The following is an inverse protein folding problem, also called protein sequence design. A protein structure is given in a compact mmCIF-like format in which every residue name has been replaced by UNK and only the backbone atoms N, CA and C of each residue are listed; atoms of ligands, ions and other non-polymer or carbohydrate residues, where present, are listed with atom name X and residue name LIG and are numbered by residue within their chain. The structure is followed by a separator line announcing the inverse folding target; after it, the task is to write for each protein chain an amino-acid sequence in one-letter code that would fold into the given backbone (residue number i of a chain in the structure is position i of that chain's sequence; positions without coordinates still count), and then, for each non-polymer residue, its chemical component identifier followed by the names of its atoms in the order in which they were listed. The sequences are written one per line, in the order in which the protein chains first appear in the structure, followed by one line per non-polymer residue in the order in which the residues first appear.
data_IF_527159385901
#
_entry.id   IF_527159385901
#
_cell.length_a   1.000
_cell.length_b   1.000
_cell.length_c   1.000
_cell.angle_alpha   90.00
_cell.angle_beta   90.00
_cell.angle_gamma   90.00
#
_symmetry.space_group_name_H-M   'P 1'
#
loop_
_entity.id
_entity.type
_entity.pdbx_description
1 polymer ?
#
# COMPACT_ATOMS: atom_id res chain seq x y z
N UNK A 1 107.58 -60.32 40.81
CA UNK A 1 106.52 -60.93 39.99
C UNK A 1 105.30 -59.59 40.20
N UNK A 2 105.65 -58.41 39.10
CA UNK A 2 105.27 -58.05 37.51
C UNK A 2 103.92 -58.86 37.10
N UNK A 3 103.02 -57.47 37.36
CA UNK A 3 102.37 -57.33 36.15
C UNK A 3 101.52 -58.14 36.10
N UNK A 4 99.91 -57.50 36.58
CA UNK A 4 98.57 -57.38 35.84
C UNK A 4 97.74 -56.30 36.30
N UNK A 5 98.33 -55.48 37.28
CA UNK A 5 97.28 -54.17 37.36
C UNK A 5 97.58 -52.70 36.32
N UNK A 6 98.83 -53.47 35.31
CA UNK A 6 99.37 -52.05 34.21
C UNK A 6 98.42 -52.22 32.67
N UNK A 7 97.35 -53.24 32.70
CA UNK A 7 96.91 -53.11 31.13
C UNK A 7 95.19 -52.67 31.35
N UNK A 8 94.57 -52.28 32.42
CA UNK A 8 94.00 -51.01 32.16
C UNK A 8 93.51 -49.50 32.90
N UNK A 9 94.62 -49.33 32.56
CA UNK A 9 94.89 -47.22 32.91
C UNK A 9 95.76 -47.14 31.53
N UNK A 10 95.70 -47.77 30.90
CA UNK A 10 96.76 -47.16 29.16
C UNK A 10 95.46 -46.81 28.75
N UNK A 11 94.24 -46.77 28.48
CA UNK A 11 94.00 -46.20 27.29
C UNK A 11 93.15 -44.86 27.27
N UNK A 12 93.37 -43.91 28.47
CA UNK A 12 93.14 -42.66 28.77
C UNK A 12 94.70 -42.04 29.24
N UNK A 13 94.74 -41.42 28.07
CA UNK A 13 95.57 -39.91 27.61
C UNK A 13 96.35 -40.08 26.98
N UNK A 14 96.34 -40.16 25.81
CA UNK A 14 96.30 -39.14 24.32
C UNK A 14 95.60 -37.92 24.51
N UNK A 15 95.99 -37.12 24.92
CA UNK A 15 95.02 -35.94 24.55
C UNK A 15 96.13 -35.12 23.21
N UNK A 16 96.10 -36.10 21.89
CA UNK A 16 96.17 -35.51 21.01
C UNK A 16 95.38 -34.21 20.83
N UNK A 17 96.09 -33.22 19.95
CA UNK A 17 95.45 -32.10 20.33
C UNK A 17 94.00 -31.86 19.79
N UNK A 18 92.92 -30.90 20.72
CA UNK A 18 92.10 -31.22 20.37
C UNK A 18 91.01 -31.50 19.06
N UNK A 19 91.84 -30.62 17.83
CA UNK A 19 91.49 -31.23 16.15
C UNK A 19 91.30 -32.49 15.28
N UNK A 20 92.50 -33.26 16.48
CA UNK A 20 92.73 -34.72 16.49
C UNK A 20 91.06 -35.92 16.28
N UNK A 21 90.03 -35.13 16.94
CA UNK A 21 89.25 -35.94 17.56
C UNK A 21 88.16 -35.64 16.24
N UNK A 22 87.16 -36.74 16.02
CA UNK A 22 86.31 -36.51 15.34
C UNK A 22 84.89 -35.63 15.75
N UNK A 23 84.72 -35.24 17.03
CA UNK A 23 83.50 -35.12 17.63
C UNK A 23 83.86 -33.37 17.19
N UNK A 24 85.67 -32.60 17.41
CA UNK A 24 85.52 -31.54 17.14
C UNK A 24 85.22 -31.50 15.80
N UNK A 25 85.00 -31.68 14.84
CA UNK A 25 84.69 -31.09 13.50
C UNK A 25 83.33 -31.20 13.24
N UNK A 26 82.81 -32.15 13.78
CA UNK A 26 81.31 -32.76 13.92
C UNK A 26 80.46 -31.53 14.66
N UNK A 27 81.23 -31.23 15.57
CA UNK A 27 80.59 -29.73 16.65
C UNK A 27 80.51 -28.54 15.88
N UNK A 28 81.89 -28.16 15.30
CA UNK A 28 82.09 -27.46 13.87
C UNK A 28 81.20 -27.23 13.28
N UNK A 29 81.35 -27.99 12.18
CA UNK A 29 80.16 -28.18 11.62
C UNK A 29 78.33 -28.17 11.59
N UNK A 30 78.26 -28.33 12.69
CA UNK A 30 76.42 -28.55 13.41
C UNK A 30 76.55 -26.87 13.81
N UNK A 31 77.56 -25.93 14.49
CA UNK A 31 77.73 -24.51 14.50
C UNK A 31 77.48 -24.25 13.37
N UNK A 32 78.22 -24.23 12.66
CA UNK A 32 78.39 -23.60 10.94
C UNK A 32 76.76 -23.71 10.65
N UNK A 33 76.21 -24.89 10.35
CA UNK A 33 74.79 -25.16 9.81
C UNK A 33 74.10 -24.57 10.52
N UNK A 34 74.14 -24.63 11.84
CA UNK A 34 73.07 -24.20 12.84
C UNK A 34 73.11 -22.23 12.29
N UNK A 35 74.41 -21.42 11.95
CA UNK A 35 75.02 -20.46 12.26
C UNK A 35 74.16 -19.92 11.00
N UNK A 36 74.53 -20.77 9.86
CA UNK A 36 73.67 -20.56 8.43
C UNK A 36 72.46 -20.43 8.25
N UNK A 37 71.64 -21.40 9.21
CA UNK A 37 70.31 -22.03 9.08
C UNK A 37 69.36 -20.57 9.74
N UNK A 38 69.98 -20.37 10.83
CA UNK A 38 69.45 -19.17 11.87
C UNK A 38 68.66 -17.79 11.17
N UNK A 39 69.24 -17.44 10.22
CA UNK A 39 68.48 -16.33 9.42
C UNK A 39 67.07 -16.89 8.79
N UNK A 40 67.59 -17.95 8.00
CA UNK A 40 66.64 -18.43 7.26
C UNK A 40 65.20 -18.87 7.97
N UNK A 41 65.58 -19.66 8.99
CA UNK A 41 64.65 -20.29 9.79
C UNK A 41 63.63 -19.42 10.81
N UNK A 42 64.88 -17.72 11.24
CA UNK A 42 63.96 -16.84 11.95
C UNK A 42 63.40 -15.85 11.26
N UNK A 43 63.62 -15.56 9.98
CA UNK A 43 63.04 -15.06 8.92
C UNK A 43 61.53 -15.75 8.67
N UNK A 44 61.52 -17.12 8.55
CA UNK A 44 59.97 -17.94 8.49
C UNK A 44 59.00 -18.10 9.29
N UNK A 45 60.13 -18.15 10.57
CA UNK A 45 58.77 -17.69 11.84
C UNK A 45 58.59 -16.17 12.03
N UNK A 46 59.07 -15.28 11.85
CA UNK A 46 58.92 -14.16 11.68
C UNK A 46 57.58 -14.16 10.63
N UNK A 47 57.75 -14.14 9.21
CA UNK A 47 57.16 -14.27 8.41
C UNK A 47 55.45 -14.79 8.31
N UNK A 48 55.71 -16.06 9.00
CA UNK A 48 54.51 -17.12 9.29
C UNK A 48 53.30 -15.88 10.16
N UNK A 49 54.19 -15.56 11.33
CA UNK A 49 53.38 -15.15 12.62
C UNK A 49 52.62 -13.50 12.25
N UNK A 50 53.58 -13.08 11.12
CA UNK A 50 53.08 -11.60 10.72
C UNK A 50 52.09 -11.90 9.37
N UNK A 51 52.04 -12.96 8.47
CA UNK A 51 50.72 -13.16 7.87
C UNK A 51 50.08 -13.57 8.88
N UNK A 52 49.62 -14.06 9.72
CA UNK A 52 48.50 -14.57 11.08
C UNK A 52 48.21 -13.32 11.71
N UNK A 53 49.28 -12.43 11.68
CA UNK A 53 48.61 -11.24 12.32
C UNK A 53 48.05 -10.43 11.42
N UNK A 54 48.80 -10.21 10.26
CA UNK A 54 47.57 -9.51 9.12
C UNK A 54 45.73 -10.50 8.70
N UNK A 55 46.46 -11.58 8.85
CA UNK A 55 44.61 -12.07 8.65
C UNK A 55 44.00 -11.90 9.36
N UNK A 56 44.51 -12.23 10.56
CA UNK A 56 43.57 -11.79 12.07
C UNK A 56 43.28 -10.25 12.26
N UNK A 57 44.35 -9.29 11.56
CA UNK A 57 43.36 -7.92 11.40
C UNK A 57 42.70 -7.54 10.63
N UNK A 58 43.03 -8.34 9.27
CA UNK A 58 41.84 -8.29 7.77
C UNK A 58 40.65 -8.59 8.47
N UNK A 59 40.35 -9.81 8.98
CA UNK A 59 39.03 -10.59 9.69
C UNK A 59 37.93 -9.34 10.58
N UNK A 60 39.49 -9.25 12.01
CA UNK A 60 38.99 -8.01 12.16
C UNK A 60 38.34 -6.68 11.71
N UNK A 61 38.63 -5.87 11.20
CA UNK A 61 38.69 -5.07 10.11
C UNK A 61 37.31 -5.60 9.18
N UNK A 62 37.10 -6.34 8.76
CA UNK A 62 35.86 -7.17 7.82
C UNK A 62 34.40 -7.25 9.12
N UNK A 63 34.71 -7.57 10.29
CA UNK A 63 33.91 -7.40 11.36
C UNK A 63 33.11 -6.52 11.66
N UNK A 64 34.45 -5.64 11.78
CA UNK A 64 34.21 -4.06 12.17
C UNK A 64 33.31 -3.60 11.37
N UNK A 65 33.62 -3.50 10.09
CA UNK A 65 32.62 -3.27 8.92
C UNK A 65 31.48 -3.60 9.13
N UNK A 66 31.06 -4.90 8.93
CA UNK A 66 29.62 -6.10 8.82
C UNK A 66 29.05 -5.03 10.27
N UNK A 67 29.37 -4.78 11.36
CA UNK A 67 28.79 -4.29 12.29
C UNK A 67 28.69 -2.86 11.86
N UNK A 68 28.91 -2.21 11.73
CA UNK A 68 28.38 -0.48 11.45
C UNK A 68 27.55 -0.91 10.21
N UNK A 69 27.78 -1.79 9.37
CA UNK A 69 26.58 -1.82 7.80
C UNK A 69 25.77 -2.24 8.53
N UNK A 70 25.50 -3.78 9.64
CA UNK A 70 24.28 -4.02 10.34
C UNK A 70 23.75 -3.15 11.11
N UNK A 71 24.32 -2.05 11.66
CA UNK A 71 24.47 -0.77 12.73
C UNK A 71 22.69 0.31 11.96
N UNK A 72 23.93 0.61 10.75
CA UNK A 72 23.20 1.48 9.33
C UNK A 72 22.22 1.06 9.13
N UNK A 73 21.98 -0.27 8.75
CA UNK A 73 20.82 -0.70 8.22
C UNK A 73 19.91 -0.85 9.49
N UNK A 74 19.85 -1.17 10.67
CA UNK A 74 18.88 -1.45 11.84
C UNK A 74 18.48 0.01 11.92
N UNK A 75 19.37 1.27 11.92
CA UNK A 75 18.52 2.62 11.89
C UNK A 75 18.19 2.62 10.76
N UNK A 76 18.32 2.04 9.62
CA UNK A 76 17.16 2.74 8.30
C UNK A 76 15.98 1.96 8.21
N UNK A 77 16.50 1.12 8.42
CA UNK A 77 14.91 0.14 9.01
C UNK A 77 13.72 0.80 9.94
N UNK A 78 14.72 0.87 11.18
CA UNK A 78 13.98 1.27 12.45
C UNK A 78 12.91 2.79 11.78
N UNK A 79 14.05 3.54 10.73
CA UNK A 79 13.57 5.33 10.52
C UNK A 79 12.38 5.08 9.50
N UNK A 80 12.46 3.68 8.65
CA UNK A 80 11.78 3.38 7.48
C UNK A 80 10.23 3.13 8.02
N UNK A 81 10.56 1.98 9.17
CA UNK A 81 9.27 1.74 9.93
C UNK A 81 8.44 3.03 10.43
N UNK A 82 9.48 3.87 11.10
CA UNK A 82 8.29 4.78 11.78
C UNK A 82 7.49 5.85 10.87
N UNK A 83 8.15 5.96 9.34
CA UNK A 83 7.81 6.90 8.69
C UNK A 83 6.60 5.93 8.04
N UNK A 84 7.08 4.79 7.58
CA UNK A 84 5.37 4.32 7.40
C UNK A 84 4.51 4.38 8.34
N UNK A 85 4.69 3.82 9.81
CA UNK A 85 3.42 4.36 10.63
C UNK A 85 2.50 5.29 10.16
N UNK A 86 3.65 6.66 10.43
CA UNK A 86 3.03 8.10 10.26
C UNK A 86 2.29 7.95 8.61
N UNK A 87 2.58 7.58 7.45
CA UNK A 87 2.02 7.57 6.69
C UNK A 87 1.16 6.84 6.35
N UNK A 88 1.13 5.52 7.31
CA UNK A 88 -0.49 5.31 7.28
C UNK A 88 -1.37 5.55 7.82
N UNK A 89 -1.12 6.10 9.48
CA UNK A 89 -1.47 7.31 9.87
C UNK A 89 -2.28 8.12 9.46
N UNK A 90 -1.59 8.69 8.52
CA UNK A 90 -2.09 9.80 7.39
C UNK A 90 -2.88 9.48 6.72
N UNK A 91 -2.54 8.49 6.09
CA UNK A 91 -3.83 8.00 4.80
C UNK A 91 -5.21 7.67 5.70
N UNK A 92 -5.18 7.55 7.20
CA UNK A 92 -6.57 6.99 7.64
C UNK A 92 -7.05 8.22 7.81
N UNK A 93 -5.92 9.43 8.53
CA UNK A 93 -6.43 10.19 9.00
C UNK A 93 -7.21 11.27 7.53
N UNK A 94 -6.47 10.92 6.41
CA UNK A 94 -7.18 11.52 5.40
C UNK A 94 -8.86 10.74 4.71
N UNK A 95 -8.52 9.39 4.65
CA UNK A 95 -9.43 8.57 4.27
C UNK A 95 -10.97 9.22 5.53
N UNK A 96 -10.62 9.30 6.29
CA UNK A 96 -12.11 9.72 6.89
C UNK A 96 -12.66 10.82 6.98
N UNK A 97 -11.62 12.15 6.99
CA UNK A 97 -11.64 13.19 6.76
C UNK A 97 -12.63 13.17 5.31
N UNK A 98 -12.14 12.84 4.40
CA UNK A 98 -12.68 12.58 2.77
C UNK A 98 -13.82 11.74 2.95
N UNK A 99 -14.33 10.61 3.67
CA UNK A 99 -15.63 9.99 3.79
C UNK A 99 -16.27 11.03 4.47
N UNK A 100 -16.31 11.79 5.30
CA UNK A 100 -17.13 12.52 6.45
C UNK A 100 -17.71 13.56 5.26
N UNK A 101 -16.12 14.18 4.84
CA UNK A 101 -16.92 15.07 3.49
C UNK A 101 -17.94 15.04 2.08
N UNK A 102 -17.43 13.47 1.57
CA UNK A 102 -18.53 12.65 1.15
C UNK A 102 -19.58 12.53 1.67
N UNK A 103 -19.53 12.15 3.04
CA UNK A 103 -21.04 11.74 3.30
C UNK A 103 -21.94 13.17 3.57
N UNK A 104 -21.23 14.26 4.26
CA UNK A 104 -21.58 15.61 4.03
C UNK A 104 -22.34 16.33 2.61
N UNK A 105 -21.49 16.35 1.98
CA UNK A 105 -22.26 16.26 0.68
C UNK A 105 -23.39 15.43 0.00
N UNK A 106 -23.00 14.17 0.01
CA UNK A 106 -24.40 13.06 -0.34
C UNK A 106 -25.31 13.59 0.60
N UNK A 107 -25.31 13.55 1.80
CA UNK A 107 -26.56 14.05 2.57
C UNK A 107 -27.23 15.33 2.03
N UNK A 108 -26.38 16.51 1.13
CA UNK A 108 -26.89 17.75 0.88
C UNK A 108 -27.52 17.31 -0.60
N UNK A 109 -27.21 16.69 -1.18
CA UNK A 109 -27.42 16.42 -2.42
C UNK A 109 -28.64 15.29 -2.69
N UNK A 110 -28.90 14.45 -1.57
CA UNK A 110 -30.07 13.68 -1.73
C UNK A 110 -30.97 14.67 -0.89
N UNK A 111 -30.74 15.40 -0.16
CA UNK A 111 -32.24 16.72 0.57
C UNK A 111 -32.93 17.78 -0.40
N UNK A 112 -31.98 17.94 -1.24
CA UNK A 112 -32.00 18.63 -2.64
C UNK A 112 -32.81 17.42 -3.77
N UNK A 113 -32.52 16.71 -3.81
CA UNK A 113 -33.31 15.71 -4.64
C UNK A 113 -34.38 15.25 -4.03
N UNK A 114 -34.55 14.94 -3.13
CA UNK A 114 -35.98 15.00 -2.30
C UNK A 114 -36.90 16.22 -2.53
N UNK A 115 -36.52 17.05 -2.00
CA UNK A 115 -37.01 18.49 -2.04
C UNK A 115 -37.67 18.66 -3.76
N UNK A 116 -36.89 18.32 -4.81
CA UNK A 116 -36.96 18.11 -6.02
C UNK A 116 -38.08 17.57 -6.40
N UNK A 117 -38.56 15.96 -5.44
CA UNK A 117 -38.91 14.64 -5.90
C UNK A 117 -40.39 15.38 -5.25
N UNK A 118 -40.05 15.48 -4.05
CA UNK A 118 -42.02 16.40 -3.40
C UNK A 118 -42.33 17.49 -4.49
N UNK A 119 -41.78 18.47 -4.90
CA UNK A 119 -42.30 19.49 -5.61
C UNK A 119 -43.13 18.92 -7.08
N UNK A 120 -42.27 17.92 -7.27
CA UNK A 120 -42.81 17.06 -8.87
C UNK A 120 -43.83 16.09 -8.56
N UNK A 121 -44.60 15.50 -7.27
CA UNK A 121 -44.77 15.12 -6.67
C UNK A 121 -46.71 16.03 -6.47
N UNK A 122 -46.44 17.00 -6.02
CA UNK A 122 -47.19 18.31 -5.48
C UNK A 122 -47.52 18.78 -6.54
N UNK A 123 -46.96 19.01 -7.74
CA UNK A 123 -47.12 19.42 -9.02
C UNK A 123 -48.37 18.63 -9.99
N UNK A 124 -47.65 17.20 -9.65
CA UNK A 124 -48.60 16.34 -10.27
C UNK A 124 -50.23 16.16 -9.85
N UNK A 125 -49.96 16.13 -8.10
CA UNK A 125 -51.28 15.95 -8.03
C UNK A 125 -52.12 17.60 -8.39
N UNK A 126 -51.64 18.34 -8.27
CA UNK A 126 -52.43 19.70 -8.59
C UNK A 126 -52.81 19.57 -10.25
N UNK A 127 -52.02 18.70 -10.63
CA UNK A 127 -52.60 18.68 -12.12
C UNK A 127 -53.59 17.69 -11.96
N UNK A 128 -53.63 16.16 -11.58
CA UNK A 128 -54.76 15.42 -11.33
C UNK A 128 -55.79 15.92 -10.32
N UNK A 129 -55.56 17.17 -9.64
CA UNK A 129 -56.81 18.01 -9.36
C UNK A 129 -57.96 18.53 -10.00
N UNK A 130 -56.84 19.30 -10.97
CA UNK A 130 -56.99 20.75 -12.39
C UNK A 130 -57.84 19.44 -12.99
N UNK A 131 -57.89 18.47 -13.09
CA UNK A 131 -58.03 17.29 -14.19
C UNK A 131 -59.36 16.47 -13.86
N UNK A 132 -59.34 16.03 -12.63
CA UNK A 132 -60.82 15.60 -11.77
C UNK A 132 -61.66 16.88 -11.90
N UNK A 133 -61.13 17.70 -11.63
CA UNK A 133 -62.21 19.13 -11.67
C UNK A 133 -63.02 19.47 -12.61
N UNK A 134 -61.97 19.10 -14.12
CA UNK A 134 -62.31 19.54 -15.45
C UNK A 134 -63.63 18.01 -15.71
N UNK A 135 -63.23 17.27 -15.48
CA UNK A 135 -64.05 15.74 -16.11
C UNK A 135 -65.53 15.52 -14.83
N UNK A 136 -65.18 16.24 -13.48
CA UNK A 136 -66.45 16.22 -12.81
C UNK A 136 -67.59 17.22 -13.54
N UNK A 137 -66.82 18.96 -13.99
CA UNK A 137 -67.58 19.68 -14.48
C UNK A 137 -67.99 19.06 -15.50
N UNK A 138 -67.42 18.23 -16.79
CA UNK A 138 -67.80 17.87 -17.93
C UNK A 138 -69.64 16.79 -17.83
N UNK A 139 -69.00 15.77 -16.97
CA UNK A 139 -70.04 15.38 -16.36
C UNK A 139 -71.33 16.01 -16.36
N UNK A 140 -71.24 16.89 -15.63
CA UNK A 140 -72.54 17.63 -14.68
C UNK A 140 -72.87 18.27 -15.99
N UNK A 141 -72.48 18.75 -17.00
CA UNK A 141 -72.75 19.59 -18.09
C UNK A 141 -73.05 18.84 -19.09
N UNK A 142 -73.00 17.50 -18.99
CA UNK A 142 -73.30 16.28 -20.14
C UNK A 142 -74.75 15.86 -19.03
N UNK A 143 -75.28 15.80 -18.11
CA UNK A 143 -76.18 15.37 -17.07
C UNK A 143 -77.23 16.34 -17.43
N UNK A 144 -77.13 17.90 -17.72
CA UNK A 144 -77.68 18.52 -17.62
C UNK A 144 -78.32 19.04 -18.86
N UNK A 145 -77.19 18.68 -20.13
CA UNK A 145 -77.90 18.81 -21.05
C UNK A 145 -78.74 17.52 -21.35
N UNK A 146 -78.49 16.50 -21.02
CA UNK A 146 -79.55 15.29 -21.20
C UNK A 146 -80.80 15.54 -20.75
N UNK A 147 -80.63 16.33 -19.45
CA UNK A 147 -81.79 16.49 -18.66
C UNK A 147 -82.83 17.70 -19.36
N UNK A 148 -82.44 18.51 -19.98
CA UNK A 148 -82.57 19.74 -20.91
C UNK A 148 -83.40 18.93 -22.05
N UNK A 149 -82.73 18.14 -22.92
CA UNK A 149 -83.04 17.15 -23.45
C UNK A 149 -84.30 16.37 -23.50
N UNK A 150 -84.62 16.07 -22.55
CA UNK A 150 -86.09 15.22 -21.36
C UNK A 150 -86.87 16.24 -21.45
N UNK A 151 -86.39 17.07 -20.68
CA UNK A 151 -87.50 18.16 -20.59
C UNK A 151 -88.48 19.02 -21.89
N UNK A 152 -87.04 19.08 -23.34
CA UNK A 152 -87.78 20.15 -24.24
C UNK A 152 -88.63 18.77 -24.74
N UNK A 153 -88.04 17.52 -24.66
CA UNK A 153 -89.20 16.47 -25.57
C UNK A 153 -90.14 16.13 -25.19
N UNK A 154 -90.59 16.27 -23.56
CA UNK A 154 -91.83 16.15 -22.82
C UNK A 154 -92.98 16.78 -22.67
N UNK A 155 -91.92 18.20 -23.26
CA UNK A 155 -92.98 19.79 -23.08
C UNK A 155 -93.29 20.50 -24.17
N UNK A 156 -92.64 19.72 -25.76
CA UNK A 156 -92.79 20.35 -26.78
C UNK A 156 -94.44 19.77 -27.24
N UNK A 157 -95.57 20.78 -27.53
CA UNK A 157 -96.47 20.40 -28.11
C UNK A 157 -96.26 20.60 -29.45
N UNK A 158 -96.98 19.91 -30.49
CA UNK A 158 -97.23 19.77 -31.79
C UNK A 158 -97.47 21.28 -32.75
N UNK A 159 -97.65 22.23 -32.17
CA UNK A 159 -98.15 23.74 -32.39
C UNK A 159 -96.75 24.54 -31.90
N UNK A 160 -96.11 23.89 -30.67
CA UNK A 160 -95.14 24.64 -30.23
C UNK A 160 -93.59 24.63 -31.18
N UNK A 161 -93.48 23.47 -31.62
CA UNK A 161 -92.78 22.85 -32.87
C UNK A 161 -92.81 23.80 -33.87
N UNK A 162 -94.06 23.75 -34.57
CA UNK A 162 -94.53 24.52 -35.86
C UNK A 162 -93.68 26.23 -35.43
N UNK A 163 -94.38 26.37 -34.42
CA UNK A 163 -93.84 27.96 -34.34
C UNK A 163 -91.78 28.04 -34.00
N UNK A 164 -91.50 27.15 -33.84
CA UNK A 164 -90.27 27.22 -33.58
C UNK A 164 -89.52 27.08 -34.76
N UNK A 165 -89.98 26.07 -35.70
CA UNK A 165 -89.62 25.85 -37.33
C UNK A 165 -90.13 27.66 -37.90
N UNK A 166 -91.01 28.26 -38.08
CA UNK A 166 -91.20 29.03 -38.72
C UNK A 166 -90.18 30.06 -38.22
N UNK A 167 -90.04 30.85 -36.28
CA UNK A 167 -88.64 31.36 -36.41
C UNK A 167 -87.60 30.94 -36.55
N UNK A 168 -87.11 30.29 -36.91
CA UNK A 168 -85.57 29.48 -37.09
C UNK A 168 -85.64 29.80 -38.26
N UNK A 169 -86.75 29.48 -39.45
CA UNK A 169 -86.65 29.92 -41.00
C UNK A 169 -86.71 32.05 -40.91
N UNK A 170 -87.44 32.32 -39.73
CA UNK A 170 -87.43 34.07 -39.81
C UNK A 170 -85.77 34.80 -39.35
N UNK A 171 -84.88 33.67 -38.17
CA UNK A 171 -83.88 33.91 -37.80
C UNK A 171 -82.42 33.80 -39.15
N UNK A 172 -82.99 32.95 -40.27
CA UNK A 172 -81.89 32.47 -41.36
C UNK A 172 -81.29 33.80 -42.08
N UNK A 173 -82.22 34.91 -42.23
CA UNK A 173 -81.70 36.11 -42.82
C UNK A 173 -80.22 37.16 -42.16
N UNK A 174 -80.93 36.86 -40.70
CA UNK A 174 -79.99 37.34 -39.93
C UNK A 174 -78.26 37.08 -39.77
N UNK A 175 -78.35 35.77 -39.88
CA UNK A 175 -76.65 35.03 -39.60
C UNK A 175 -76.20 34.62 -41.08
N UNK A 176 -76.66 35.45 -42.38
CA UNK A 176 -76.15 35.50 -43.82
C UNK A 176 -75.61 36.64 -43.99
N UNK A 177 -75.21 37.58 -43.23
CA UNK A 177 -74.39 38.66 -43.40
C UNK A 177 -73.13 38.92 -42.70
#
# INVERSE_FOLDING_TARGET
MISVAYAADAAHAAHGAFYQQAHFWVDLAFILVVAMAFKPVSRAIAAALDARSAKIKARLDEAHKLREEAQEMLATYQRKQRDAMKEAEEIIAHAKAEAERLAKQAAKDLEVSMKRREQMAMDRIAQAEAQALREVQNLAVDVAIGAAQKVIGDSLSAAQTGALVDNAIKDLPGKLH
#
